data_IF_890071581943
#
_entry.id   IF_890071581943
#
_cell.length_a   1.000
_cell.length_b   1.000
_cell.length_c   1.000
_cell.angle_alpha   90.00
_cell.angle_beta   90.00
_cell.angle_gamma   90.00
#
_symmetry.space_group_name_H-M   'P 1'
#
loop_
_entity.id
_entity.type
_entity.pdbx_description
1 polymer ?
#
# COMPACT_ATOMS: atom_id res chain seq x y z
N UNK A 1 -10.96 18.96 15.80
CA UNK A 1 -10.09 20.05 15.75
C UNK A 1 -9.20 19.73 14.57
N UNK A 2 -9.36 20.14 13.59
CA UNK A 2 -8.93 19.86 11.80
C UNK A 2 -7.83 20.40 11.96
N UNK A 3 -7.07 19.68 10.73
CA UNK A 3 -5.72 19.81 10.86
C UNK A 3 -5.48 21.06 9.67
N UNK A 4 -5.04 22.28 9.40
CA UNK A 4 -4.78 23.44 8.73
C UNK A 4 -3.95 23.38 7.95
N UNK A 5 -2.95 22.39 7.61
CA UNK A 5 -1.95 22.34 6.41
C UNK A 5 -1.70 21.09 6.46
N UNK A 6 -1.02 20.75 5.22
CA UNK A 6 -0.73 19.46 4.85
C UNK A 6 0.95 19.00 5.73
N UNK A 7 1.14 18.13 5.91
CA UNK A 7 2.33 17.38 7.00
C UNK A 7 3.11 17.39 5.63
N UNK A 8 4.31 17.37 6.04
CA UNK A 8 5.22 17.89 5.10
C UNK A 8 5.87 16.82 4.16
N UNK A 9 5.52 15.83 4.42
CA UNK A 9 5.49 14.42 3.52
C UNK A 9 4.73 14.26 2.46
N UNK A 10 3.57 14.86 2.30
CA UNK A 10 2.48 15.63 1.76
C UNK A 10 2.74 16.36 0.51
N UNK A 11 3.65 17.54 0.97
CA UNK A 11 3.85 18.62 0.32
C UNK A 11 5.03 18.30 -0.35
N UNK A 12 6.28 17.39 0.38
CA UNK A 12 7.09 17.03 -0.20
C UNK A 12 6.82 16.48 -2.08
N UNK A 13 5.70 15.40 -1.68
CA UNK A 13 5.24 14.43 -2.78
C UNK A 13 4.11 15.23 -3.49
N UNK A 14 3.37 16.23 -3.05
CA UNK A 14 3.28 16.98 -4.07
C UNK A 14 3.89 17.87 -4.83
N UNK A 15 4.65 18.46 -4.82
CA UNK A 15 6.07 19.11 -5.67
C UNK A 15 6.22 18.49 -6.84
N UNK A 16 6.98 16.95 -6.64
CA UNK A 16 7.58 16.47 -7.76
C UNK A 16 6.26 15.65 -8.28
N UNK A 17 4.78 15.66 -8.30
CA UNK A 17 3.75 15.18 -8.38
C UNK A 17 2.93 15.96 -9.48
N UNK A 18 1.87 16.04 -8.60
CA UNK A 18 1.11 17.42 -9.56
C UNK A 18 1.49 18.68 -9.65
N UNK A 19 2.08 18.93 -8.51
CA UNK A 19 2.88 20.48 -8.57
C UNK A 19 4.20 20.23 -10.16
N UNK A 20 5.13 21.07 -9.89
CA UNK A 20 6.39 21.17 -10.99
C UNK A 20 6.58 19.98 -11.58
N UNK A 21 6.29 19.19 -10.63
CA UNK A 21 7.29 18.11 -11.15
C UNK A 21 6.82 17.13 -12.23
N UNK A 22 5.75 16.87 -12.21
CA UNK A 22 4.84 15.99 -13.18
C UNK A 22 5.09 14.46 -13.67
N UNK A 23 5.33 14.05 -12.45
CA UNK A 23 5.78 12.31 -12.32
C UNK A 23 7.12 11.96 -13.01
N UNK A 24 8.24 13.09 -13.16
CA UNK A 24 9.46 12.95 -14.20
C UNK A 24 10.00 11.93 -13.14
N UNK A 25 10.67 11.99 -12.29
CA UNK A 25 10.78 10.90 -11.00
C UNK A 25 10.08 9.67 -10.45
N UNK A 26 11.13 8.72 -9.69
CA UNK A 26 10.32 7.79 -9.57
C UNK A 26 10.77 8.17 -8.18
N UNK A 27 9.79 8.16 -6.81
CA UNK A 27 9.76 8.60 -5.14
C UNK A 27 10.12 7.94 -4.50
N UNK A 28 10.89 7.67 -3.69
CA UNK A 28 11.32 6.71 -2.88
C UNK A 28 11.39 7.27 -1.85
N UNK A 29 10.17 7.67 -0.49
CA UNK A 29 9.51 7.97 0.80
C UNK A 29 9.93 7.43 1.51
N UNK A 30 11.12 8.01 2.47
CA UNK A 30 11.22 7.64 3.98
C UNK A 30 10.63 8.45 4.67
N UNK A 31 9.61 8.02 6.02
CA UNK A 31 8.79 9.19 6.65
C UNK A 31 8.58 8.12 7.49
N UNK A 32 8.84 8.60 9.24
CA UNK A 32 7.77 7.93 10.21
C UNK A 32 6.16 7.25 9.97
N UNK A 33 5.88 6.61 10.74
CA UNK A 33 4.65 5.93 10.93
C UNK A 33 3.79 6.88 11.32
N UNK A 34 2.37 7.30 10.48
CA UNK A 34 1.33 8.53 11.48
C UNK A 34 1.59 9.89 10.43
N UNK A 35 2.81 9.76 10.03
CA UNK A 35 3.20 11.17 8.98
C UNK A 35 2.10 11.78 8.03
N UNK A 36 0.79 10.58 7.72
CA UNK A 36 0.35 11.11 6.30
C UNK A 36 0.55 10.55 5.20
N UNK A 37 1.73 9.49 5.42
CA UNK A 37 1.82 8.62 4.14
C UNK A 37 1.05 8.83 3.24
N UNK A 38 0.00 7.76 3.21
CA UNK A 38 -0.94 7.38 2.41
C UNK A 38 -1.58 8.32 1.69
N UNK A 39 -2.08 9.80 2.85
CA UNK A 39 -2.30 10.39 1.36
C UNK A 39 -1.23 11.23 1.01
N UNK A 40 -0.29 10.84 1.01
CA UNK A 40 1.30 11.87 0.13
C UNK A 40 1.01 11.42 -1.60
N UNK A 41 0.69 10.12 -1.91
CA UNK A 41 0.15 9.18 -2.53
C UNK A 41 -1.29 9.24 -3.15
N UNK A 42 -1.97 9.27 -2.21
CA UNK A 42 -3.43 9.14 -2.64
C UNK A 42 -3.84 10.27 -3.34
N UNK A 43 -3.91 11.67 -2.80
CA UNK A 43 -4.18 12.97 -3.32
C UNK A 43 -3.53 12.84 -5.08
N UNK A 44 -2.18 12.79 -4.81
CA UNK A 44 -2.25 13.54 -6.59
C UNK A 44 -2.20 11.73 -7.88
N UNK A 45 -2.34 10.93 -7.14
CA UNK A 45 -3.24 9.92 -7.78
C UNK A 45 -4.51 9.85 -8.28
N UNK A 46 -5.68 10.33 -7.09
CA UNK A 46 -6.60 10.57 -7.50
C UNK A 46 -6.57 11.80 -8.08
N UNK A 47 -6.26 12.92 -8.17
CA UNK A 47 -6.21 14.25 -8.80
C UNK A 47 -6.03 13.95 -10.40
N UNK A 48 -4.66 12.80 -10.36
CA UNK A 48 -4.33 12.45 -11.81
C UNK A 48 -5.21 11.96 -12.79
N UNK A 49 -5.75 10.55 -11.86
CA UNK A 49 -7.11 10.08 -12.85
C UNK A 49 -8.36 10.66 -13.11
N UNK A 50 -8.35 11.26 -12.24
CA UNK A 50 -9.97 12.58 -11.86
C UNK A 50 -10.59 12.79 -14.00
N UNK A 51 -9.29 12.69 -14.62
CA UNK A 51 -9.85 13.31 -15.70
C UNK A 51 -9.99 12.13 -16.90
N UNK A 52 -9.82 10.72 -16.53
CA UNK A 52 -10.05 9.70 -17.39
C UNK A 52 -11.10 8.92 -18.26
N UNK A 53 -10.83 8.87 -19.82
CA UNK A 53 -12.05 8.59 -20.54
C UNK A 53 -12.91 7.51 -20.00
N UNK A 54 -12.05 6.21 -19.96
CA UNK A 54 -12.48 4.56 -19.53
C UNK A 54 -11.86 4.31 -18.45
N UNK A 55 -13.05 3.76 -17.54
CA UNK A 55 -12.44 2.79 -16.47
C UNK A 55 -11.55 1.59 -16.75
N UNK A 56 -10.14 1.95 -16.08
CA UNK A 56 -9.51 1.01 -16.29
C UNK A 56 -8.37 1.12 -14.84
N UNK A 57 -7.75 -0.69 -14.55
CA UNK A 57 -7.03 -0.50 -13.30
C UNK A 57 -5.22 0.17 -13.96
N UNK A 58 -5.19 1.58 -13.22
CA UNK A 58 -4.59 2.65 -13.65
C UNK A 58 -3.27 2.82 -12.48
N UNK A 59 -3.90 2.63 -11.05
CA UNK A 59 -3.08 2.75 -10.22
C UNK A 59 -2.92 1.50 -8.78
N UNK A 60 -2.12 1.01 -8.89
CA UNK A 60 -2.14 -0.17 -7.89
C UNK A 60 -1.16 -0.06 -6.61
N UNK A 61 -1.60 -0.27 -5.63
CA UNK A 61 -1.16 -0.01 -4.17
C UNK A 61 -1.23 -1.32 -3.34
N UNK A 62 0.68 -1.77 -3.75
CA UNK A 62 0.94 -2.67 -2.48
C UNK A 62 1.44 -2.57 -1.51
N UNK A 63 0.83 -3.65 -0.27
CA UNK A 63 1.13 -3.42 1.04
C UNK A 63 1.73 -4.72 1.60
N UNK A 64 2.75 -5.15 2.23
CA UNK A 64 3.07 -6.09 2.99
C UNK A 64 1.53 -7.04 3.72
N UNK A 65 1.32 -8.43 3.99
CA UNK A 65 0.28 -8.83 4.65
C UNK A 65 0.53 -8.87 6.24
N UNK A 66 -0.42 -7.92 6.29
CA UNK A 66 0.21 -7.71 8.12
C UNK A 66 -0.52 -8.81 8.84
N UNK A 67 0.00 -9.43 9.65
CA UNK A 67 -0.15 -10.36 10.92
C UNK A 67 -0.52 -9.32 11.83
N UNK A 68 -2.45 -9.79 11.87
CA UNK A 68 -3.08 -9.03 12.60
C UNK A 68 -3.35 -7.64 12.63
N UNK A 69 -4.51 -7.05 11.74
CA UNK A 69 -5.13 -6.35 11.82
C UNK A 69 -6.50 -6.41 12.03
N UNK A 70 -7.36 -7.67 12.09
CA UNK A 70 -8.51 -7.69 12.35
C UNK A 70 -9.08 -6.99 13.19
N UNK A 71 -8.68 -5.47 13.28
CA UNK A 71 -9.54 -4.45 14.20
C UNK A 71 -10.43 -3.65 13.92
N UNK A 72 -11.68 -3.50 14.27
CA UNK A 72 -12.60 -2.58 14.56
C UNK A 72 -13.06 -2.01 13.01
N UNK A 73 -14.21 -2.53 12.81
CA UNK A 73 -15.27 -2.57 10.93
C UNK A 73 -16.26 -1.44 12.13
N UNK A 74 -15.63 0.00 12.79
CA UNK A 74 -16.59 0.64 13.58
C UNK A 74 -16.00 2.03 13.69
N UNK A 75 -15.03 2.21 13.47
CA UNK A 75 -14.35 3.65 13.09
C UNK A 75 -15.45 4.53 11.80
N UNK A 76 -16.71 4.51 11.50
CA UNK A 76 -17.37 5.13 10.22
C UNK A 76 -17.26 6.60 10.26
N UNK A 77 -15.77 7.00 9.92
CA UNK A 77 -15.67 8.68 9.74
C UNK A 77 -16.47 9.06 9.48
N UNK A 78 -17.40 9.69 10.16
CA UNK A 78 -18.50 10.75 9.88
C UNK A 78 -17.86 12.31 8.99
N UNK A 79 -16.92 12.00 8.78
CA UNK A 79 -16.11 13.52 8.59
C UNK A 79 -16.05 13.44 7.11
N UNK A 80 -16.02 14.39 6.61
CA UNK A 80 -14.72 15.41 5.64
C UNK A 80 -15.02 14.35 4.11
N UNK A 81 -15.98 14.90 3.06
CA UNK A 81 -16.41 14.66 1.77
C UNK A 81 -16.74 16.30 1.53
N UNK A 82 -17.37 17.12 2.00
CA UNK A 82 -17.81 18.11 1.56
C UNK A 82 -17.18 19.66 0.93
N UNK A 83 -15.39 19.34 1.63
CA UNK A 83 -14.59 19.97 1.44
C UNK A 83 -13.25 20.05 0.54
N UNK A 84 -12.83 18.72 0.23
CA UNK A 84 -12.32 18.24 -0.80
C UNK A 84 -12.80 18.87 -2.55
N UNK A 85 -13.88 18.89 -2.46
CA UNK A 85 -14.69 19.57 -3.83
C UNK A 85 -14.10 20.72 -4.38
N UNK A 86 -13.66 21.73 -3.84
CA UNK A 86 -13.05 23.21 -3.54
C UNK A 86 -11.50 23.13 -4.44
N UNK A 87 -10.91 21.98 -3.98
CA UNK A 87 -9.49 21.89 -4.66
C UNK A 87 -9.02 20.89 -6.05
N UNK A 88 -9.89 20.23 -6.84
CA UNK A 88 -9.86 19.60 -7.89
C UNK A 88 -10.08 20.44 -8.81
N UNK A 89 -11.16 21.30 -9.08
CA UNK A 89 -12.00 22.23 -10.30
C UNK A 89 -10.73 23.45 -10.39
N UNK A 90 -10.16 24.06 -9.07
CA UNK A 90 -9.22 25.15 -9.65
C UNK A 90 -7.79 24.39 -9.03
N UNK A 91 -7.12 24.80 -10.38
CA UNK A 91 -5.55 24.71 -10.51
C UNK A 91 -4.36 25.77 -9.67
N UNK A 92 -5.80 25.72 -8.70
CA UNK A 92 -4.95 27.04 -7.07
C UNK A 92 -4.97 25.75 -5.48
N UNK A 93 -3.56 25.95 -4.83
CA UNK A 93 -3.09 25.22 -3.86
C UNK A 93 -4.36 25.44 -2.80
N UNK A 94 -4.08 23.68 -2.33
CA UNK A 94 -4.30 23.53 -0.64
C UNK A 94 -4.63 24.52 0.05
N UNK A 95 -6.04 24.21 0.22
CA UNK A 95 -6.37 24.56 1.81
C UNK A 95 -7.99 23.57 2.23
N UNK A 96 -7.37 22.40 2.98
CA UNK A 96 -8.16 21.76 3.73
C UNK A 96 -8.60 20.61 3.57
N UNK A 97 -8.68 19.19 4.15
CA UNK A 97 -8.22 18.85 5.44
C UNK A 97 -8.46 17.57 5.41
N UNK A 98 -7.29 16.20 6.05
CA UNK A 98 -7.63 15.16 6.46
C UNK A 98 -7.28 14.58 7.79
N UNK A 99 -8.75 14.66 8.19
CA UNK A 99 -8.09 13.69 9.57
C UNK A 99 -8.07 12.30 8.94
N UNK A 100 -7.02 11.58 8.94
CA UNK A 100 -6.65 9.77 9.02
C UNK A 100 -5.79 9.45 10.18
N UNK A 101 -4.87 9.91 10.48
CA UNK A 101 -3.55 9.98 10.89
C UNK A 101 -3.04 9.76 12.35
N UNK A 102 -4.12 9.82 12.97
CA UNK A 102 -4.20 9.80 14.53
C UNK A 102 -3.67 8.80 15.58
N UNK A 103 -4.04 7.43 14.74
CA UNK A 103 -3.49 6.02 14.97
C UNK A 103 -1.82 5.10 14.26
N UNK A 104 -1.41 5.08 14.97
CA UNK A 104 0.07 3.98 15.05
C UNK A 104 -0.53 3.05 14.42
N UNK A 105 0.10 2.67 13.26
CA UNK A 105 -0.25 1.16 12.32
C UNK A 105 -0.87 1.45 11.20
N UNK A 106 -0.53 1.65 10.21
CA UNK A 106 -1.77 1.74 8.86
C UNK A 106 -1.69 0.24 8.22
N UNK A 107 -3.26 -0.13 8.59
CA UNK A 107 -3.39 -1.74 8.12
C UNK A 107 -4.07 -1.27 6.69
N UNK A 108 -4.32 -2.26 5.46
CA UNK A 108 -4.75 -2.52 4.36
C UNK A 108 -6.02 -1.98 4.05
N UNK A 109 -7.16 -2.27 4.99
CA UNK A 109 -8.16 -1.60 5.28
C UNK A 109 -8.47 -0.29 4.97
N UNK A 110 -7.36 0.43 5.76
CA UNK A 110 -7.02 1.77 6.04
C UNK A 110 -6.75 2.62 5.24
N UNK A 111 -5.96 1.88 3.82
CA UNK A 111 -5.70 3.02 2.59
C UNK A 111 -6.54 2.39 1.90
N UNK A 112 -7.06 1.71 1.87
CA UNK A 112 -8.50 1.10 0.72
C UNK A 112 -9.60 2.54 1.19
N UNK A 113 -9.91 2.60 2.71
CA UNK A 113 -10.54 4.04 3.20
C UNK A 113 -10.39 4.91 2.43
N UNK A 114 -9.00 5.19 2.60
CA UNK A 114 -9.00 6.59 2.50
C UNK A 114 -8.99 6.87 0.88
N UNK A 115 -8.85 6.19 -0.33
CA UNK A 115 -9.12 5.92 -1.24
C UNK A 115 -10.66 6.07 -1.77
N UNK A 116 -11.22 5.02 -0.74
CA UNK A 116 -12.63 5.15 -0.64
C UNK A 116 -13.54 6.55 -0.36
N UNK A 117 -12.83 7.38 0.09
CA UNK A 117 -12.88 8.76 1.15
C UNK A 117 -12.93 9.54 -0.09
N UNK A 118 -12.10 9.37 -1.11
CA UNK A 118 -11.90 10.59 -2.34
C UNK A 118 -12.02 10.63 -3.62
N UNK A 119 -11.78 9.40 -3.69
CA UNK A 119 -12.04 8.86 -5.19
C UNK A 119 -13.40 8.95 -5.96
N UNK A 120 -14.37 8.18 -4.99
CA UNK A 120 -15.46 8.82 -6.03
C UNK A 120 -16.19 10.15 -6.06
N UNK A 121 -15.33 11.08 -5.44
CA UNK A 121 -15.99 12.38 -5.38
C UNK A 121 -16.10 12.90 -6.98
N UNK A 122 -14.65 12.41 -8.06
CA UNK A 122 -14.31 12.40 -8.80
C UNK A 122 -14.41 11.42 -9.63
N UNK A 123 -15.42 10.38 -9.66
CA UNK A 123 -15.70 9.41 -10.35
C UNK A 123 -15.03 8.03 -10.43
N UNK A 124 -14.12 7.80 -9.65
CA UNK A 124 -13.11 6.88 -9.41
C UNK A 124 -13.46 5.55 -9.06
N UNK A 125 -13.50 4.68 -9.32
CA UNK A 125 -13.39 3.37 -8.75
C UNK A 125 -12.23 2.28 -7.97
N UNK A 126 -12.41 2.60 -6.42
CA UNK A 126 -11.08 1.81 -5.70
C UNK A 126 -11.65 -0.05 -5.32
N UNK A 127 -10.92 -1.21 -5.89
CA UNK A 127 -11.12 -2.15 -5.17
C UNK A 127 -10.00 -2.80 -4.39
N UNK A 128 -10.22 -3.59 -3.73
CA UNK A 128 -9.52 -4.52 -2.67
C UNK A 128 -9.20 -6.01 -3.04
N UNK A 129 -7.94 -6.39 -3.39
CA UNK A 129 -7.41 -7.49 -3.26
C UNK A 129 -6.28 -8.40 -2.34
N UNK A 130 -7.39 -8.58 -0.77
CA UNK A 130 -6.24 -8.67 -0.04
C UNK A 130 -6.72 -10.36 0.63
N UNK A 131 -7.62 -10.94 0.42
CA UNK A 131 -7.74 -12.46 0.80
C UNK A 131 -8.92 -12.43 1.92
N UNK A 132 -9.02 -11.50 2.38
CA UNK A 132 -10.69 -11.47 3.12
C UNK A 132 -11.87 -11.84 2.83
N UNK A 133 -12.17 -12.07 1.48
CA UNK A 133 -13.31 -13.07 0.79
C UNK A 133 -13.04 -13.94 -0.18
N UNK A 134 -13.59 -14.62 -0.69
CA UNK A 134 -13.69 -15.27 -1.63
C UNK A 134 -13.38 -14.92 -2.72
N UNK A 135 -12.21 -15.78 -3.86
CA UNK A 135 -11.95 -15.14 -4.91
C UNK A 135 -12.64 -14.60 -5.78
N UNK A 136 -14.25 -15.17 -5.91
CA UNK A 136 -15.18 -15.21 -6.84
C UNK A 136 -15.86 -14.02 -6.36
N UNK A 137 -15.94 -13.26 -4.78
CA UNK A 137 -16.47 -11.99 -4.54
C UNK A 137 -15.60 -11.26 -5.09
N UNK A 138 -14.42 -11.17 -5.07
CA UNK A 138 -13.31 -10.11 -5.20
C UNK A 138 -13.01 -10.09 -6.63
N UNK A 139 -13.65 -10.99 -7.71
CA UNK A 139 -13.48 -10.94 -9.10
C UNK A 139 -15.16 -10.46 -9.56
N UNK A 140 -15.85 -10.51 -8.79
CA UNK A 140 -17.21 -9.67 -8.91
C UNK A 140 -16.87 -8.27 -9.12
N UNK A 141 -16.37 -7.92 -7.83
CA UNK A 141 -15.85 -6.56 -7.80
C UNK A 141 -14.81 -6.08 -8.58
N UNK A 142 -14.09 -6.61 -9.49
CA UNK A 142 -12.62 -6.21 -10.13
C UNK A 142 -13.14 -6.08 -11.44
N UNK A 143 -13.55 -6.98 -11.96
CA UNK A 143 -14.47 -7.21 -13.46
C UNK A 143 -15.29 -6.86 -13.51
N UNK A 144 -16.16 -6.24 -14.46
CA UNK A 144 -17.12 -5.75 -15.18
C UNK A 144 -17.38 -6.68 -16.17
N UNK A 145 -18.98 -7.50 -15.89
CA UNK A 145 -19.37 -8.46 -16.86
C UNK A 145 -20.30 -7.42 -17.89
N UNK A 146 -20.27 -7.51 -19.11
CA UNK A 146 -21.08 -7.02 -19.89
C UNK A 146 -23.14 -7.56 -19.63
N UNK A 147 -23.44 -6.50 -19.53
CA UNK A 147 -25.21 -6.82 -19.40
C UNK A 147 -25.61 -7.13 -20.67
N UNK A 148 -25.80 -8.50 -20.76
CA UNK A 148 -26.31 -9.06 -21.64
C UNK A 148 -28.26 -8.82 -21.71
N UNK A 149 -27.78 -8.48 -23.27
CA UNK A 149 -28.99 -7.97 -23.15
C UNK A 149 -30.20 -9.24 -23.57
N UNK A 150 -31.15 -9.51 -23.06
CA UNK A 150 -32.27 -10.33 -22.83
C UNK A 150 -32.65 -10.30 -24.64
N UNK A 151 -31.95 -11.54 -25.62
CA UNK A 151 -32.47 -11.64 -27.33
C UNK A 151 -31.33 -11.80 -28.22
N UNK A 152 -30.40 -11.83 -28.13
CA UNK A 152 -28.87 -11.72 -29.08
C UNK A 152 -28.42 -13.62 -28.88
N UNK A 153 -28.50 -14.09 -29.46
CA UNK A 153 -27.67 -15.16 -29.73
C UNK A 153 -25.79 -14.71 -29.33
N UNK A 154 -25.48 -14.59 -28.30
CA UNK A 154 -23.99 -14.18 -28.33
C UNK A 154 -23.50 -15.80 -28.78
N UNK A 155 -22.07 -15.78 -29.13
CA UNK A 155 -21.27 -16.80 -29.03
C UNK A 155 -20.60 -17.29 -27.87
N UNK A 156 -20.05 -18.03 -27.49
CA UNK A 156 -19.22 -18.01 -26.22
C UNK A 156 -17.87 -16.67 -26.16
N UNK A 157 -17.06 -16.85 -26.99
CA UNK A 157 -16.20 -16.31 -27.64
C UNK A 157 -16.10 -14.84 -28.09
N UNK A 158 -17.59 -14.36 -28.24
CA UNK A 158 -17.92 -12.73 -28.19
C UNK A 158 -17.99 -12.10 -27.02
N UNK A 159 -18.40 -13.25 -25.44
CA UNK A 159 -18.46 -12.60 -24.60
C UNK A 159 -16.58 -12.34 -23.67
N UNK A 160 -16.05 -13.24 -24.26
CA UNK A 160 -14.72 -13.10 -24.09
C UNK A 160 -13.89 -11.50 -23.98
N UNK A 161 -14.60 -10.65 -25.31
CA UNK A 161 -13.93 -9.42 -25.51
C UNK A 161 -14.43 -8.56 -24.85
N UNK A 162 -15.49 -8.67 -23.92
CA UNK A 162 -15.96 -7.64 -23.32
C UNK A 162 -15.83 -7.36 -21.73
N UNK A 163 -15.00 -8.15 -21.38
CA UNK A 163 -14.56 -8.34 -19.71
C UNK A 163 -13.89 -7.07 -19.83
N UNK A 164 -14.26 -5.68 -18.67
CA UNK A 164 -13.71 -4.84 -18.40
C UNK A 164 -13.41 -4.36 -17.24
N UNK A 165 -12.54 -3.90 -16.55
CA UNK A 165 -11.87 -3.57 -14.78
C UNK A 165 -13.04 -2.60 -14.60
N UNK A 166 -13.70 -3.35 -13.57
CA UNK A 166 -14.95 -2.33 -12.56
C UNK A 166 -13.84 -1.78 -11.66
N UNK A 167 -12.58 -1.25 -11.40
CA UNK A 167 -12.02 -0.90 -10.81
C UNK A 167 -10.55 0.12 -11.14
N UNK A 168 -10.21 1.12 -10.91
CA UNK A 168 -9.15 2.42 -11.69
C UNK A 168 -7.93 2.10 -10.49
N UNK A 169 -8.32 1.99 -9.13
CA UNK A 169 -7.14 2.16 -7.97
C UNK A 169 -7.21 0.47 -7.35
N UNK A 170 -6.50 -0.44 -7.55
CA UNK A 170 -6.46 -1.33 -6.57
C UNK A 170 -5.52 -1.47 -5.57
N UNK A 171 -6.03 -1.74 -4.41
CA UNK A 171 -4.98 -2.14 -2.86
C UNK A 171 -5.33 -3.30 -3.02
N UNK A 172 -4.00 -3.97 -2.88
CA UNK A 172 -3.50 -5.08 -2.88
C UNK A 172 -2.55 -6.11 -1.60
N UNK A 173 -2.46 -7.15 -1.35
CA UNK A 173 -1.11 -8.14 -0.79
C UNK A 173 -0.54 -8.79 -2.23
N UNK A 174 0.89 -8.99 -1.97
CA UNK A 174 1.74 -9.54 -3.18
C UNK A 174 0.71 -10.81 -3.24
N UNK A 175 0.36 -11.80 -2.71
CA UNK A 175 0.00 -13.06 -2.57
C UNK A 175 -1.49 -13.26 -3.29
N UNK A 176 -2.20 -12.30 -2.76
CA UNK A 176 -3.69 -12.26 -3.59
C UNK A 176 -3.64 -11.25 -5.07
N UNK A 177 -2.70 -10.47 -5.46
CA UNK A 177 -2.63 -9.95 -6.69
C UNK A 177 -2.02 -10.96 -7.59
N UNK A 178 -1.44 -11.98 -7.16
CA UNK A 178 -0.60 -12.78 -7.81
C UNK A 178 -1.89 -14.19 -8.03
N UNK A 179 -2.72 -14.11 -7.32
CA UNK A 179 -3.91 -14.85 -7.30
C UNK A 179 -5.10 -14.49 -8.93
N UNK A 180 -5.17 -13.17 -8.57
CA UNK A 180 -5.68 -12.66 -9.79
C UNK A 180 -5.08 -12.33 -11.24
N UNK A 181 -3.85 -12.06 -10.63
CA UNK A 181 -3.01 -11.87 -12.09
C UNK A 181 -2.57 -13.31 -12.45
N UNK A 182 -2.96 -14.55 -12.12
CA UNK A 182 -2.83 -16.09 -12.87
C UNK A 182 -4.34 -16.36 -12.85
N UNK A 183 -5.58 -16.78 -12.16
CA UNK A 183 -6.40 -16.65 -12.34
C UNK A 183 -7.72 -16.67 -12.50
N UNK A 184 -7.45 -15.00 -12.57
CA UNK A 184 -8.79 -14.19 -13.13
C UNK A 184 -8.49 -13.73 -14.08
N UNK A 185 -9.76 -14.15 -15.09
CA UNK A 185 -10.11 -13.83 -16.69
C UNK A 185 -10.90 -12.19 -17.17
N UNK A 186 -9.85 -11.59 -17.70
CA UNK A 186 -9.69 -10.23 -17.67
C UNK A 186 -9.52 -9.34 -16.94
N UNK A 187 -8.64 -9.89 -15.66
CA UNK A 187 -8.08 -8.62 -15.00
C UNK A 187 -6.36 -8.68 -15.76
N UNK A 188 -5.93 -7.19 -16.03
CA UNK A 188 -4.96 -6.64 -16.92
C UNK A 188 -4.67 -5.59 -15.73
N UNK A 189 -2.99 -5.50 -16.32
CA UNK A 189 -2.28 -4.72 -15.59
C UNK A 189 -1.20 -3.58 -16.79
N UNK A 190 -2.20 -3.75 -18.24
CA UNK A 190 -1.75 -3.10 -19.32
C UNK A 190 -1.87 -1.89 -19.33
N UNK A 191 -2.68 -1.16 -18.88
CA UNK A 191 -3.05 0.46 -18.60
C UNK A 191 -2.69 1.02 -17.12
N UNK A 192 -1.66 0.01 -16.52
CA UNK A 192 -1.30 0.54 -15.06
C UNK A 192 -0.26 2.09 -15.58
N UNK A 193 -0.21 2.51 -14.59
CA UNK A 193 0.56 4.23 -14.86
C UNK A 193 1.19 3.80 -13.25
N UNK A 194 0.38 4.00 -12.46
CA UNK A 194 1.40 4.06 -10.52
C UNK A 194 1.42 2.67 -10.39
N UNK A 195 2.33 2.25 -9.30
CA UNK A 195 2.88 1.35 -8.70
C UNK A 195 3.40 1.97 -7.28
N UNK A 196 2.46 1.76 -6.63
CA UNK A 196 2.69 1.99 -4.87
C UNK A 196 3.35 1.19 -4.21
N UNK A 197 4.26 0.88 -3.85
CA UNK A 197 4.90 0.25 -2.78
C UNK A 197 5.18 0.47 -1.39
N UNK A 198 4.19 0.06 -0.53
CA UNK A 198 3.82 0.93 0.71
C UNK A 198 4.08 -0.43 1.51
N UNK A 199 5.51 0.17 2.86
CA UNK A 199 5.81 -0.36 3.70
C UNK A 199 7.02 -1.25 2.93
N UNK A 200 8.23 -1.17 1.71
CA UNK A 200 8.63 -1.56 0.99
C UNK A 200 9.53 -2.58 1.27
N UNK A 201 10.41 -1.67 2.83
CA UNK A 201 11.37 -2.83 3.18
C UNK A 201 10.50 -4.16 4.17
N UNK A 202 9.55 -4.32 4.78
CA UNK A 202 8.82 -5.73 4.73
C UNK A 202 8.19 -6.29 3.20
N UNK A 203 7.95 -6.00 2.39
CA UNK A 203 7.53 -6.32 1.26
C UNK A 203 8.47 -7.02 0.44
N UNK A 204 10.00 -6.25 0.79
CA UNK A 204 11.43 -6.67 0.25
C UNK A 204 12.20 -8.02 1.05
N UNK A 205 11.58 -8.33 2.28
CA UNK A 205 12.09 -9.05 3.31
C UNK A 205 11.14 -10.42 3.14
N UNK A 206 10.11 -10.64 2.52
CA UNK A 206 9.26 -11.84 2.64
C UNK A 206 9.51 -12.42 1.43
N UNK A 207 9.17 -13.60 1.16
CA UNK A 207 9.81 -14.64 0.07
C UNK A 207 9.09 -14.56 -1.05
N UNK A 208 8.16 -13.06 -0.98
CA UNK A 208 7.35 -12.57 -2.22
C UNK A 208 7.75 -12.17 -3.55
N UNK A 209 9.27 -12.38 -3.42
CA UNK A 209 10.10 -10.98 -4.48
C UNK A 209 9.46 -11.79 -6.02
N UNK A 210 8.86 -12.51 -6.44
CA UNK A 210 8.20 -12.98 -7.56
C UNK A 210 7.42 -11.80 -8.12
N UNK A 211 6.76 -11.32 -7.69
CA UNK A 211 5.35 -10.49 -7.55
C UNK A 211 5.84 -9.30 -8.21
N UNK A 212 6.78 -8.24 -8.35
CA UNK A 212 7.52 -6.97 -8.31
C UNK A 212 7.96 -7.48 -9.77
N UNK A 213 9.10 -8.33 -10.18
CA UNK A 213 9.15 -8.58 -11.57
C UNK A 213 8.12 -8.65 -12.30
N UNK A 214 7.14 -9.62 -11.87
CA UNK A 214 5.81 -9.95 -13.09
C UNK A 214 5.02 -8.68 -12.82
N UNK A 215 4.96 -7.66 -11.98
CA UNK A 215 4.06 -7.05 -12.48
C UNK A 215 4.87 -5.96 -13.27
N UNK A 216 6.31 -5.81 -13.24
CA UNK A 216 6.88 -5.06 -13.91
C UNK A 216 6.81 -5.54 -15.58
N UNK A 217 6.72 -6.64 -15.43
CA UNK A 217 6.74 -7.25 -17.04
C UNK A 217 5.48 -7.09 -17.58
N UNK A 218 4.39 -7.42 -17.19
CA UNK A 218 2.85 -6.65 -17.37
C UNK A 218 2.53 -5.55 -17.79
N UNK A 219 3.57 -4.38 -17.42
CA UNK A 219 3.43 -3.24 -17.62
C UNK A 219 3.93 -2.49 -18.69
N UNK A 220 5.13 -3.44 -19.16
CA UNK A 220 5.90 -3.29 -20.14
C UNK A 220 5.21 -3.40 -21.27
N UNK A 221 4.60 -2.54 -22.38
CA UNK A 221 3.66 -2.85 -23.18
C UNK A 221 4.81 -3.48 -24.25
N UNK A 222 4.36 -4.77 -24.99
CA UNK A 222 4.78 -5.38 -26.33
C UNK A 222 6.12 -4.18 -27.73
N UNK A 223 5.74 -2.88 -27.69
CA UNK A 223 6.59 -2.08 -28.40
C UNK A 223 7.81 -2.20 -29.15
N UNK A 224 8.88 -3.35 -27.94
CA UNK A 224 9.89 -3.74 -28.34
C UNK A 224 10.03 -4.69 -29.63
N UNK A 225 8.78 -5.74 -29.66
CA UNK A 225 8.71 -6.78 -30.42
C UNK A 225 8.11 -6.97 -31.97
N UNK A 226 8.63 -5.20 -32.99
CA UNK A 226 8.79 -5.48 -34.05
C UNK A 226 9.88 -6.03 -35.16
N UNK A 227 10.29 -7.26 -34.71
CA UNK A 227 10.86 -7.79 -35.64
C UNK A 227 10.56 -9.70 -35.38
N UNK A 228 9.65 -10.39 -36.08
CA UNK A 228 9.43 -11.99 -36.48
C UNK A 228 9.25 -12.68 -35.42
N UNK A 229 8.35 -12.99 -35.27
CA UNK A 229 8.77 -14.61 -35.47
C UNK A 229 6.92 -15.13 -35.50
N UNK A 230 6.24 -16.01 -36.29
CA UNK A 230 4.93 -15.85 -36.95
C UNK A 230 4.46 -17.01 -36.01
N UNK A 231 4.06 -17.36 -34.38
CA UNK A 231 3.06 -18.28 -34.17
C UNK A 231 2.85 -17.99 -32.39
N UNK A 232 2.28 -17.59 -32.38
CA UNK A 232 1.68 -16.86 -30.85
C UNK A 232 0.79 -16.10 -30.66
N UNK A 233 -0.96 -16.43 -31.59
CA UNK A 233 -1.55 -15.31 -31.51
C UNK A 233 -2.00 -15.26 -30.44
N UNK A 234 -2.51 -14.54 -28.74
CA UNK A 234 -3.43 -13.89 -28.43
C UNK A 234 -3.30 -12.77 -29.12
N UNK A 235 -4.53 -12.51 -29.59
CA UNK A 235 -5.20 -11.21 -30.19
C UNK A 235 -5.10 -10.74 -28.60
N UNK A 236 -5.03 -9.18 -28.54
CA UNK A 236 -5.05 -7.98 -27.71
C UNK A 236 -6.47 -8.28 -27.65
N UNK A 237 -7.59 -9.04 -26.65
CA UNK A 237 -9.04 -9.15 -26.27
C UNK A 237 -9.66 -7.21 -26.52
N UNK A 238 -9.08 -6.45 -26.13
CA UNK A 238 -9.34 -5.20 -26.68
C UNK A 238 -8.74 -4.21 -27.85
N UNK A 239 -9.86 -4.09 -29.05
CA UNK A 239 -9.20 -2.95 -30.12
C UNK A 239 -8.37 -2.38 -29.92
N UNK A 240 -6.91 -2.23 -29.97
CA UNK A 240 -5.99 -1.02 -29.70
C UNK A 240 -6.18 0.53 -28.45
N UNK A 241 -6.90 -0.29 -27.11
CA UNK A 241 -7.12 1.29 -26.63
C UNK A 241 -5.59 1.48 -26.08
N UNK A 242 -4.99 2.04 -27.04
CA UNK A 242 -3.63 2.90 -26.33
C UNK A 242 -3.78 3.68 -24.93
N UNK A 243 -3.72 3.43 -23.86
CA UNK A 243 -3.28 4.00 -22.92
C UNK A 243 -2.32 5.27 -23.42
N UNK A 244 -3.02 6.69 -23.23
CA UNK A 244 -2.18 8.00 -23.58
C UNK A 244 -1.56 8.33 -22.56
N UNK A 245 -0.31 8.46 -21.37
CA UNK A 245 -0.14 8.91 -20.28
C UNK A 245 0.54 10.36 -20.66
N UNK A 246 0.08 11.14 -20.38
CA UNK A 246 -0.02 12.69 -20.60
C UNK A 246 1.36 12.99 -19.04
N UNK A 247 1.37 12.39 -18.15
CA UNK A 247 2.29 12.73 -17.02
C UNK A 247 3.27 11.44 -16.89
N UNK A 248 4.56 11.35 -16.18
CA UNK A 248 5.57 10.22 -16.06
C UNK A 248 5.94 9.96 -17.60
N UNK A 249 6.12 10.94 -18.17
CA UNK A 249 7.19 10.49 -19.46
C UNK A 249 8.36 10.51 -20.01
N UNK A 250 8.80 9.35 -20.31
CA UNK A 250 10.55 9.53 -20.29
C UNK A 250 11.02 10.27 -22.15
N UNK A 251 11.91 11.21 -22.12
CA UNK A 251 12.13 11.33 -23.31
C UNK A 251 13.62 10.33 -24.15
N UNK A 252 12.93 9.81 -25.21
CA UNK A 252 13.70 8.69 -25.78
C UNK A 252 14.46 9.24 -26.78
N UNK A 253 15.03 8.94 -27.55
CA UNK A 253 16.04 9.47 -28.95
C UNK A 253 14.97 9.88 -29.89
N UNK A 254 15.36 11.48 -29.96
CA UNK A 254 14.51 11.95 -30.90
C UNK A 254 13.24 13.30 -29.76
N UNK A 255 13.69 13.09 -28.56
CA UNK A 255 12.88 13.84 -27.39
C UNK A 255 11.43 13.36 -27.88
N UNK A 256 11.09 12.08 -28.16
CA UNK A 256 9.90 11.23 -28.87
C UNK A 256 9.46 11.17 -26.43
N UNK A 257 8.29 11.75 -26.21
CA UNK A 257 7.70 10.92 -24.96
C UNK A 257 7.45 9.64 -25.18
N UNK A 258 7.50 8.98 -23.91
CA UNK A 258 7.16 7.58 -23.82
C UNK A 258 6.50 7.53 -22.71
N UNK A 259 5.29 6.66 -22.29
CA UNK A 259 4.48 6.59 -21.21
C UNK A 259 5.25 5.74 -20.32
N UNK A 260 5.59 6.22 -19.22
CA UNK A 260 6.83 5.01 -18.54
C UNK A 260 5.73 4.74 -17.32
N UNK A 261 5.89 3.41 -16.06
CA UNK A 261 5.25 3.19 -15.06
C UNK A 261 5.60 4.02 -13.92
N UNK A 262 4.91 4.76 -13.56
CA UNK A 262 5.43 5.85 -11.84
C UNK A 262 5.91 5.09 -11.04
N UNK A 263 6.43 4.93 -10.75
CA UNK A 263 6.84 3.89 -8.86
C UNK A 263 7.16 5.00 -7.66
N UNK A 264 6.07 4.13 -6.80
CA UNK A 264 6.33 5.41 -5.27
C UNK A 264 6.72 4.26 -4.27
N UNK A 265 7.81 4.26 -4.02
CA UNK A 265 8.47 3.29 -2.87
C UNK A 265 8.52 4.19 -1.29
N UNK A 266 7.41 3.44 -0.41
CA UNK A 266 7.52 4.13 0.85
C UNK A 266 7.68 3.46 1.69
N UNK A 267 8.41 3.68 3.16
CA UNK A 267 8.87 2.66 3.82
C UNK A 267 9.23 3.47 4.94
N UNK A 268 9.41 3.38 6.37
CA UNK A 268 9.42 4.07 7.70
C UNK A 268 11.02 3.64 7.87
N UNK A 269 11.54 3.00 7.19
CA UNK A 269 13.12 2.68 7.43
C UNK A 269 13.57 1.83 6.06
N UNK A 270 13.73 3.68 5.30
CA UNK A 270 14.22 2.81 3.94
C UNK A 270 15.33 2.15 3.66
N UNK A 271 15.56 0.80 3.07
CA UNK A 271 16.57 0.20 3.08
C UNK A 271 17.89 1.15 2.62
N UNK A 272 19.01 1.15 2.91
CA UNK A 272 20.13 0.96 2.27
C UNK A 272 21.12 0.20 1.63
N UNK A 273 20.05 -1.00 1.16
CA UNK A 273 20.62 -1.92 0.61
C UNK A 273 20.74 -2.21 -1.01
N UNK A 274 21.96 -1.80 -1.66
CA UNK A 274 21.62 -1.50 -3.17
C UNK A 274 20.95 -2.15 -3.88
N UNK A 275 21.41 -3.90 -3.54
CA UNK A 275 20.27 -4.86 -3.96
C UNK A 275 19.09 -5.06 -3.64
N UNK A 276 18.28 -4.81 -2.48
CA UNK A 276 17.06 -4.70 -2.49
C UNK A 276 16.01 -3.47 -3.47
N UNK A 277 16.88 -2.33 -3.28
CA UNK A 277 17.19 -1.30 -4.02
C UNK A 277 16.75 -1.14 -5.83
N UNK A 278 17.61 -2.02 -6.28
CA UNK A 278 17.80 -2.72 -7.42
C UNK A 278 16.84 -3.43 -8.16
N UNK A 279 15.78 -4.13 -7.07
CA UNK A 279 14.85 -4.85 -7.83
C UNK A 279 13.64 -4.22 -7.98
N UNK A 280 13.45 -2.73 -7.45
CA UNK A 280 12.51 -2.05 -7.99
C UNK A 280 12.60 -1.55 -9.01
N UNK A 281 13.88 -1.38 -9.92
CA UNK A 281 14.12 -1.21 -11.30
C UNK A 281 13.77 0.52 -11.38
N UNK A 282 13.82 1.23 -10.83
CA UNK A 282 13.50 2.66 -10.28
C UNK A 282 14.47 3.24 -11.05
N UNK A 283 13.27 4.28 -11.91
CA UNK A 283 13.50 5.39 -12.83
C UNK A 283 13.82 6.91 -12.34
N UNK A 284 15.28 7.10 -12.08
CA UNK A 284 15.64 8.68 -11.90
C UNK A 284 14.82 8.76 -10.24
N UNK A 285 15.05 7.62 -9.26
CA UNK A 285 14.88 7.58 -7.66
C UNK A 285 14.94 9.02 -7.54
N UNK A 286 13.90 9.80 -6.58
CA UNK A 286 14.34 10.79 -5.53
C UNK A 286 13.93 10.85 -4.59
N UNK A 287 14.96 10.22 -3.60
CA UNK A 287 14.92 9.98 -1.63
C UNK A 287 14.51 10.97 -1.21
N UNK A 288 13.10 11.12 -0.72
CA UNK A 288 12.30 12.42 -0.24
C UNK A 288 12.21 11.15 1.28
N UNK A 289 13.29 12.01 2.10
CA UNK A 289 13.21 12.24 3.49
C UNK A 289 12.82 13.50 4.41
N UNK A 290 11.78 13.30 5.53
CA UNK A 290 10.27 13.75 5.86
C UNK A 290 10.63 13.93 7.66
N UNK A 291 11.92 14.73 8.32
CA UNK A 291 11.84 14.44 9.32
C UNK A 291 13.42 14.62 9.30
N UNK A 292 14.07 15.40 11.12
CA UNK A 292 15.17 15.61 11.75
C UNK A 292 15.70 14.09 11.55
N UNK A 293 16.84 13.89 10.84
CA UNK A 293 17.57 12.30 10.33
C UNK A 293 17.55 11.83 11.56
N UNK A 294 16.90 10.67 11.64
CA UNK A 294 17.20 9.61 12.83
C UNK A 294 16.04 9.81 13.56
N UNK A 295 15.73 8.82 14.30
CA UNK A 295 15.21 8.17 15.32
C UNK A 295 15.96 9.10 16.43
N UNK A 296 15.49 10.15 17.14
CA UNK A 296 15.90 10.71 18.02
C UNK A 296 14.73 9.77 19.35
N UNK A 297 15.90 9.04 20.25
CA UNK A 297 14.88 8.62 21.42
C UNK A 297 14.24 9.99 21.72
N UNK A 298 13.24 10.28 22.53
CA UNK A 298 13.07 11.34 23.23
C UNK A 298 13.63 12.04 24.09
N UNK A 299 14.01 12.88 23.88
CA UNK A 299 14.95 13.61 25.19
C UNK A 299 14.76 13.87 26.72
N UNK A 300 13.64 12.40 27.05
CA UNK A 300 12.98 12.74 28.52
C UNK A 300 12.81 10.88 28.57
N UNK A 301 13.41 10.34 27.55
CA UNK A 301 13.54 8.95 27.31
C UNK A 301 14.85 8.41 28.10
N UNK A 302 14.51 7.74 29.40
CA UNK A 302 15.38 7.31 30.08
C UNK A 302 16.04 5.33 29.72
N UNK A 303 16.83 5.51 28.87
CA UNK A 303 17.21 3.99 28.42
C UNK A 303 18.16 3.74 30.19
N UNK A 304 17.68 2.02 30.57
CA UNK A 304 18.79 1.56 31.75
C UNK A 304 19.39 0.22 30.91
N UNK A 305 20.24 -0.39 31.36
CA UNK A 305 21.30 -1.78 31.08
C UNK A 305 21.16 -2.69 31.51
N UNK A 306 20.89 -3.58 31.87
CA UNK A 306 21.16 -4.34 32.93
C UNK A 306 21.81 -5.77 32.33
N UNK A 307 22.97 -5.93 32.58
CA UNK A 307 24.00 -6.80 32.64
C UNK A 307 23.76 -8.11 33.41
N UNK A 308 23.29 -9.41 32.50
CA UNK A 308 22.89 -10.40 33.47
C UNK A 308 23.46 -11.59 32.45
N UNK A 309 23.49 -13.44 33.16
CA UNK A 309 23.69 -13.93 32.45
C UNK A 309 22.22 -14.78 31.83
N UNK A 310 22.38 -15.19 30.63
CA UNK A 310 20.78 -15.03 29.45
C UNK A 310 20.09 -16.36 30.67
N UNK A 311 20.44 -17.11 31.21
CA UNK A 311 19.59 -17.93 32.28
C UNK A 311 18.72 -17.47 32.96
N UNK A 312 19.31 -16.31 33.94
CA UNK A 312 18.86 -15.85 34.62
C UNK A 312 17.81 -14.51 34.72
N UNK A 313 17.81 -13.97 33.08
CA UNK A 313 16.94 -12.98 32.59
C UNK A 313 15.47 -12.72 32.92
N UNK A 314 15.09 -14.17 33.12
CA UNK A 314 13.63 -14.03 33.66
C UNK A 314 13.11 -13.68 35.31
N UNK A 315 14.36 -14.36 35.78
CA UNK A 315 14.53 -13.65 37.18
C UNK A 315 14.42 -12.51 37.79
N UNK A 316 15.22 -11.71 36.62
CA UNK A 316 15.70 -10.20 36.92
C UNK A 316 14.66 -9.57 36.37
N UNK A 317 13.75 -9.58 35.29
CA UNK A 317 12.64 -9.54 34.94
C UNK A 317 11.54 -9.53 35.77
N UNK A 318 11.09 -10.59 37.14
CA UNK A 318 10.35 -10.46 37.77
C UNK A 318 10.69 -9.70 38.55
N UNK A 319 12.08 -9.30 39.29
CA UNK A 319 12.53 -8.41 39.92
C UNK A 319 12.46 -7.32 39.63
N UNK A 320 12.12 -6.65 38.07
CA UNK A 320 12.06 -5.29 37.86
C UNK A 320 10.46 -5.09 37.34
N UNK A 321 9.72 -5.74 37.43
CA UNK A 321 8.20 -5.72 37.41
C UNK A 321 7.88 -5.67 38.88
N UNK A 322 8.57 -6.39 39.84
CA UNK A 322 8.11 -6.28 41.20
C UNK A 322 8.37 -4.58 41.54
N UNK A 323 9.46 -4.30 41.19
CA UNK A 323 10.18 -2.71 41.52
C UNK A 323 9.42 -1.81 40.65
N UNK A 324 8.51 -1.82 39.81
CA UNK A 324 8.08 -0.71 39.05
C UNK A 324 6.33 -1.14 39.05
N UNK A 325 6.33 -1.42 40.43
CA UNK A 325 4.81 -1.71 40.84
C UNK A 325 3.56 -1.80 39.86
N UNK A 326 2.30 -0.95 39.62
CA UNK A 326 1.18 -0.73 38.82
C UNK A 326 1.59 -0.49 37.86
N UNK A 327 2.76 0.04 37.22
CA UNK A 327 3.01 0.90 35.68
C UNK A 327 2.74 -0.03 34.66
N UNK A 328 2.21 0.39 33.68
CA UNK A 328 1.85 -0.33 32.16
C UNK A 328 3.27 -0.48 31.93
N UNK A 329 3.81 -1.88 31.43
CA UNK A 329 4.94 -2.37 31.34
C UNK A 329 4.73 -3.23 29.87
N UNK A 330 5.36 -3.40 28.58
CA UNK A 330 4.99 -3.47 27.33
C UNK A 330 7.26 -4.58 27.58
N UNK A 331 6.93 -5.87 27.45
CA UNK A 331 7.81 -6.35 27.52
C UNK A 331 8.38 -7.16 26.03
N UNK A 332 9.18 -6.81 25.13
CA UNK A 332 9.41 -7.68 24.22
C UNK A 332 10.07 -8.92 23.70
N UNK A 333 10.06 -9.99 23.42
CA UNK A 333 10.85 -10.73 23.05
C UNK A 333 11.20 -11.20 22.05
N UNK A 334 12.26 -12.03 21.17
CA UNK A 334 12.58 -12.57 19.92
C UNK A 334 12.02 -13.26 19.48
N UNK A 335 11.01 -13.75 19.75
CA UNK A 335 10.01 -15.11 18.86
C UNK A 335 8.28 -15.25 19.39
N UNK A 336 7.75 -15.73 19.10
CA UNK A 336 6.08 -15.91 19.65
C UNK A 336 6.53 -17.48 20.59
N UNK A 337 7.57 -18.54 20.51
CA UNK A 337 7.86 -19.26 20.97
C UNK A 337 8.32 -18.95 22.74
N UNK A 338 9.40 -17.82 22.61
CA UNK A 338 9.94 -17.14 23.42
C UNK A 338 8.78 -16.19 24.74
N UNK A 339 7.91 -15.70 23.76
CA UNK A 339 6.53 -14.83 24.49
C UNK A 339 5.86 -15.79 25.03
N UNK A 340 5.81 -17.01 24.46
CA UNK A 340 4.73 -17.87 25.24
C UNK A 340 5.23 -18.44 26.42
N UNK A 341 6.40 -19.24 26.09
CA UNK A 341 6.91 -19.54 27.10
C UNK A 341 7.33 -18.24 28.54
N UNK A 342 7.83 -17.29 28.17
CA UNK A 342 7.78 -16.54 29.01
C UNK A 342 6.39 -15.91 29.92
N UNK A 343 5.34 -15.81 29.35
CA UNK A 343 3.67 -15.65 29.72
C UNK A 343 3.97 -16.60 30.58
N UNK A 344 3.56 -17.66 30.46
CA UNK A 344 3.38 -18.99 30.70
C UNK A 344 4.18 -18.80 32.39
N UNK A 345 5.44 -18.68 32.55
CA UNK A 345 6.47 -18.00 33.67
C UNK A 345 5.83 -17.57 34.43
N UNK A 346 5.57 -16.52 33.88
CA UNK A 346 5.11 -14.99 34.71
C UNK A 346 3.58 -15.30 35.35
N UNK A 347 2.90 -16.13 34.58
CA UNK A 347 1.53 -16.23 35.52
C UNK A 347 1.61 -17.32 36.19
N UNK A 348 2.96 -18.40 36.38
CA UNK A 348 3.06 -19.02 37.45
C UNK A 348 3.74 -18.49 38.66
N UNK A 349 4.25 -17.45 38.40
CA UNK A 349 5.18 -16.35 39.38
C UNK A 349 3.96 -16.05 40.52
N UNK A 350 3.75 -17.18 41.49
CA UNK A 350 2.29 -16.72 42.45
C UNK A 350 2.48 -15.30 43.33
N UNK A 351 4.22 -14.56 43.28
CA UNK A 351 3.97 -13.55 43.78
C UNK A 351 4.30 -12.69 43.26
N UNK A 352 4.24 -12.51 41.60
CA UNK A 352 3.69 -11.52 40.66
C UNK A 352 2.05 -10.68 40.43
N UNK A 353 1.76 -10.01 41.56
CA UNK A 353 0.18 -9.28 41.42
C UNK A 353 0.29 -8.75 40.47
N UNK A 354 0.68 -8.86 39.18
CA UNK A 354 0.38 -7.90 38.20
C UNK A 354 -0.13 -9.04 37.05
N UNK A 355 -1.18 -8.15 36.43
CA UNK A 355 -2.42 -9.06 35.30
C UNK A 355 -1.21 -8.80 33.47
N UNK A 356 -0.81 -10.52 33.46
CA UNK A 356 -0.40 -10.38 32.54
C UNK A 356 -1.02 -10.92 31.10
N UNK A 357 -0.87 -9.87 30.02
CA UNK A 357 -1.70 -10.59 29.06
C UNK A 357 0.05 -11.08 27.71
N UNK A 358 -0.31 -11.81 27.13
CA UNK A 358 0.08 -12.33 25.66
C UNK A 358 0.17 -11.50 24.82
N UNK A 359 0.95 -11.17 23.32
CA UNK A 359 0.46 -10.92 22.58
C UNK A 359 1.33 -11.38 21.36
N UNK A 360 0.86 -12.45 20.50
CA UNK A 360 1.26 -12.87 19.59
C UNK A 360 0.63 -13.75 18.45
N UNK A 361 1.29 -14.32 17.53
CA UNK A 361 0.54 -14.98 16.74
C UNK A 361 -0.16 -16.00 16.69
N UNK A 362 0.18 -16.50 18.06
CA UNK A 362 -0.91 -17.78 18.37
C UNK A 362 -1.77 -17.38 19.29
N UNK A 363 -2.45 -16.75 19.86
CA UNK A 363 -3.46 -15.91 20.05
C UNK A 363 -5.13 -16.68 19.53
N UNK A 364 -6.23 -16.72 19.51
CA UNK A 364 -7.08 -16.99 18.22
C UNK A 364 -7.58 -15.34 19.07
N UNK A 365 -8.24 -14.71 17.53
CA UNK A 365 -8.41 -13.72 17.77
C UNK A 365 -9.74 -12.89 18.24
N UNK A 366 -10.92 -13.46 18.79
CA UNK A 366 -11.61 -13.35 19.80
C UNK A 366 -11.23 -13.17 21.38
N UNK A 367 -9.98 -13.13 21.76
CA UNK A 367 -9.81 -12.64 23.20
C UNK A 367 -8.56 -11.52 23.69
N UNK A 368 -8.25 -11.00 21.92
CA UNK A 368 -7.53 -9.81 22.00
C UNK A 368 -8.53 -8.61 22.66
#
# INVERSE_FOLDING_TARGET
MGISSLFPVQVAVWQETIGPGLFERDLCINSPTGSGKTLSYALPIVQTLSNRAVRCLRALVVLPTRDLALQVNSARCKYCCKNIFGLIADHSIAEMCVQFDSLLFISLPQVKDVFAAIAPAVGLSVGLAVGQSSIADEISELIKRPKLEAGICYDPEDVLQELQSAVDILVATPGRLMDHINATRGFTLEHLCYLVVDETDRLLREAYQAWLPTVLQLTRSDNENRFSDASTFLPSAFGSLKTIRRCGVERGFKDKPYPRLVKMVLSATLTQDPNKLAQLDLHHPLFLTTGETRYKLPERLESYKLICESKLKPLYLVALLQSLGEEKCIVFTSSVESTHRLCTLLNHFGELRIKIKEYSGLQRQSVR
#
